data_IF_695113449749
#
_entry.id   IF_695113449749
#
_cell.length_a   1.000
_cell.length_b   1.000
_cell.length_c   1.000
_cell.angle_alpha   90.00
_cell.angle_beta   90.00
_cell.angle_gamma   90.00
#
_symmetry.space_group_name_H-M   'P 1'
#
loop_
_entity.id
_entity.type
_entity.pdbx_description
1 polymer ?
#
# COMPACT_ATOMS: atom_id res chain seq x y z
N UNK A 1 -13.87 1.91 -26.70
CA UNK A 1 -14.86 1.29 -25.78
C UNK A 1 -15.34 2.15 -24.43
N UNK A 2 -16.77 2.02 -24.28
CA UNK A 2 -17.23 2.27 -23.07
C UNK A 2 -17.38 1.30 -22.51
N UNK A 3 -17.83 1.81 -21.02
CA UNK A 3 -17.18 0.71 -19.58
C UNK A 3 -18.85 -0.36 -20.07
N UNK A 4 -20.03 0.52 -20.35
CA UNK A 4 -20.88 -0.81 -20.75
C UNK A 4 -20.26 -1.87 -21.65
N UNK A 5 -19.72 -1.54 -22.61
CA UNK A 5 -19.46 -2.30 -23.97
C UNK A 5 -18.31 -3.52 -23.03
N UNK A 6 -17.65 -2.66 -22.50
CA UNK A 6 -17.10 -3.74 -21.49
C UNK A 6 -17.64 -4.91 -20.75
N UNK A 7 -18.38 -4.77 -19.78
CA UNK A 7 -19.37 -4.90 -18.90
C UNK A 7 -20.32 -6.01 -19.83
N UNK A 8 -20.79 -5.21 -20.95
CA UNK A 8 -21.53 -6.65 -21.80
C UNK A 8 -20.40 -7.20 -22.24
N UNK A 9 -19.05 -7.14 -22.75
CA UNK A 9 -18.53 -8.35 -23.44
C UNK A 9 -18.04 -9.26 -22.23
N UNK A 10 -17.82 -8.87 -20.87
CA UNK A 10 -17.56 -9.66 -19.77
C UNK A 10 -18.61 -10.21 -19.40
N UNK A 11 -20.04 -10.31 -19.72
CA UNK A 11 -21.41 -11.11 -18.79
C UNK A 11 -21.24 -10.42 -17.61
N UNK A 12 -20.64 -8.83 -17.12
CA UNK A 12 -20.52 -8.52 -15.98
C UNK A 12 -21.35 -7.24 -15.70
N UNK A 13 -22.01 -6.32 -14.60
CA UNK A 13 -22.89 -5.94 -14.03
C UNK A 13 -22.49 -3.92 -13.84
N UNK A 14 -22.61 -3.13 -13.80
CA UNK A 14 -21.96 -2.52 -12.72
C UNK A 14 -22.23 -2.42 -11.65
N UNK A 15 -23.01 -3.34 -11.10
CA UNK A 15 -23.51 -4.02 -9.87
C UNK A 15 -22.30 -4.59 -9.19
N UNK A 16 -21.87 -5.49 -10.07
CA UNK A 16 -20.56 -6.92 -10.10
C UNK A 16 -19.03 -6.10 -10.05
N UNK A 17 -19.19 -5.01 -10.48
CA UNK A 17 -17.64 -3.95 -10.43
C UNK A 17 -17.95 -3.16 -9.38
N UNK A 18 -18.93 -2.75 -8.43
CA UNK A 18 -19.23 -1.91 -6.94
C UNK A 18 -18.93 -2.76 -6.47
N UNK A 19 -19.74 -4.28 -6.11
CA UNK A 19 -19.57 -5.76 -4.91
C UNK A 19 -18.00 -5.76 -5.11
N UNK A 20 -17.16 -5.85 -6.44
CA UNK A 20 -15.49 -5.84 -6.44
C UNK A 20 -14.76 -4.94 -6.08
N UNK A 21 -14.88 -3.61 -6.12
CA UNK A 21 -14.12 -2.83 -5.59
C UNK A 21 -14.32 -2.60 -4.17
N UNK A 22 -15.98 -2.97 -3.68
CA UNK A 22 -15.81 -3.10 -2.35
C UNK A 22 -14.98 -4.01 -1.48
N UNK A 23 -15.18 -5.01 -1.89
CA UNK A 23 -14.68 -5.94 -1.11
C UNK A 23 -13.21 -5.68 -1.72
N UNK A 24 -12.63 -5.31 -2.53
CA UNK A 24 -11.13 -4.79 -2.74
C UNK A 24 -10.88 -3.96 -1.83
N UNK A 25 -11.68 -2.45 -1.19
CA UNK A 25 -11.13 -1.69 -0.68
C UNK A 25 -11.30 -2.35 0.99
N UNK A 26 -12.22 -3.29 1.33
CA UNK A 26 -12.59 -3.47 2.36
C UNK A 26 -10.83 -4.88 2.99
N UNK A 27 -10.76 -5.41 2.34
CA UNK A 27 -9.92 -6.07 2.07
C UNK A 27 -8.16 -5.79 2.12
N UNK A 28 -8.36 -4.48 1.43
CA UNK A 28 -6.66 -3.14 1.19
C UNK A 28 -7.04 -2.37 3.05
N UNK A 29 -8.07 -2.23 3.16
CA UNK A 29 -8.12 -1.41 4.72
C UNK A 29 -7.88 -2.30 5.28
N UNK A 30 -8.68 -4.10 6.16
CA UNK A 30 -8.38 -4.48 6.73
C UNK A 30 -6.48 -5.04 6.99
N UNK A 31 -5.90 -5.16 5.71
CA UNK A 31 -4.67 -5.65 5.77
C UNK A 31 -3.88 -4.26 6.37
N UNK A 32 -4.48 -2.84 6.02
CA UNK A 32 -3.70 -2.15 6.82
C UNK A 32 -3.74 -1.80 7.94
N UNK A 33 -4.87 -1.93 8.80
CA UNK A 33 -5.17 -1.69 10.16
C UNK A 33 -4.73 -3.52 10.89
N UNK A 34 -4.27 -4.27 10.07
CA UNK A 34 -3.97 -5.44 10.89
C UNK A 34 -2.23 -5.28 11.26
N UNK A 35 -1.60 -4.44 9.46
CA UNK A 35 -0.45 -4.26 9.67
C UNK A 35 0.08 -2.95 10.42
N UNK A 36 -0.72 -2.10 10.67
CA UNK A 36 -0.14 -1.21 11.25
C UNK A 36 -0.73 -1.60 13.09
N UNK A 37 -1.23 -2.68 13.80
CA UNK A 37 -1.45 -3.33 14.89
C UNK A 37 -0.46 -3.75 15.21
N UNK A 38 0.24 -4.79 14.30
CA UNK A 38 1.25 -5.58 14.46
C UNK A 38 2.49 -4.58 14.76
N UNK A 39 2.46 -3.93 14.02
CA UNK A 39 3.70 -2.91 14.17
C UNK A 39 3.56 -2.33 15.27
N UNK A 40 2.35 -1.51 15.90
CA UNK A 40 2.25 -1.31 17.50
C UNK A 40 2.92 -1.57 18.14
N UNK A 41 2.12 -3.51 17.98
CA UNK A 41 2.51 -4.60 19.29
C UNK A 41 3.90 -5.10 19.31
N UNK A 42 4.89 -5.15 18.08
CA UNK A 42 5.84 -5.12 17.70
C UNK A 42 6.95 -4.35 18.40
N UNK A 43 6.32 -2.77 18.02
CA UNK A 43 7.37 -1.84 18.33
C UNK A 43 8.13 -1.37 16.94
N UNK A 44 7.73 -1.55 15.91
CA UNK A 44 7.94 -1.32 14.50
C UNK A 44 8.22 -0.35 14.23
N UNK A 45 9.79 0.28 14.33
CA UNK A 45 9.81 1.71 13.75
C UNK A 45 9.97 2.04 12.87
N UNK A 46 10.10 3.11 12.14
CA UNK A 46 10.82 3.72 10.98
C UNK A 46 11.87 5.03 11.59
N UNK A 47 13.28 4.99 11.54
CA UNK A 47 14.17 6.06 11.40
C UNK A 47 14.72 6.82 10.16
N UNK A 48 14.79 7.89 10.93
CA UNK A 48 15.39 8.65 9.33
C UNK A 48 16.38 7.99 8.66
N UNK A 49 17.70 7.20 9.32
CA UNK A 49 18.07 6.93 8.14
C UNK A 49 17.55 5.30 7.25
N UNK A 50 16.14 5.03 7.55
CA UNK A 50 15.45 4.18 7.21
C UNK A 50 15.32 5.15 5.23
N UNK A 51 14.37 6.34 5.81
CA UNK A 51 14.10 7.02 4.57
C UNK A 51 15.14 7.55 3.78
N UNK A 52 16.14 7.59 4.87
CA UNK A 52 17.08 8.22 3.61
C UNK A 52 17.48 7.16 3.07
N UNK A 53 18.01 6.01 3.24
CA UNK A 53 18.34 4.62 2.62
C UNK A 53 17.48 4.68 1.47
N UNK A 54 16.34 4.27 1.35
CA UNK A 54 15.00 4.23 0.31
C UNK A 54 15.25 5.17 -0.84
N UNK A 55 15.09 6.74 0.27
CA UNK A 55 15.37 8.14 -1.16
C UNK A 55 16.65 7.84 -2.01
N UNK A 56 18.14 7.50 -1.24
CA UNK A 56 19.23 7.44 -1.66
C UNK A 56 19.10 5.82 -2.96
N UNK A 57 18.35 5.00 -2.81
CA UNK A 57 18.47 3.99 -3.70
C UNK A 57 17.27 4.09 -4.93
N UNK A 58 16.42 5.16 -4.59
CA UNK A 58 15.42 5.82 -6.00
C UNK A 58 15.96 5.96 -7.02
N UNK A 59 15.27 6.75 -7.93
CA UNK A 59 15.60 6.88 -9.33
C UNK A 59 16.39 8.30 -9.22
N UNK A 60 16.91 9.21 -9.98
CA UNK A 60 17.29 10.83 -9.46
C UNK A 60 15.84 11.26 -9.81
N UNK A 61 14.98 10.64 -10.69
CA UNK A 61 13.14 11.58 -11.03
C UNK A 61 12.10 11.31 -9.86
N UNK A 62 12.65 10.25 -9.40
CA UNK A 62 11.55 10.05 -8.21
C UNK A 62 11.65 10.87 -6.66
N UNK A 63 13.27 10.58 -6.18
CA UNK A 63 14.24 11.36 -5.20
C UNK A 63 12.84 12.76 -4.81
N UNK A 64 13.22 13.56 -5.70
CA UNK A 64 12.38 14.99 -5.34
C UNK A 64 10.93 14.34 -4.46
N UNK A 65 9.72 13.50 -5.09
CA UNK A 65 8.54 13.60 -4.52
C UNK A 65 9.03 12.22 -3.30
N UNK A 66 9.78 11.51 -3.13
CA UNK A 66 10.24 10.51 -2.39
C UNK A 66 10.50 11.99 -0.76
N UNK A 67 11.43 12.39 -0.95
CA UNK A 67 11.64 13.74 -0.04
C UNK A 67 10.70 14.79 0.51
N UNK A 68 9.18 15.23 -0.55
CA UNK A 68 8.21 16.20 -0.09
C UNK A 68 7.32 15.50 0.44
N UNK A 69 7.71 14.03 0.33
CA UNK A 69 6.53 12.80 0.72
C UNK A 69 7.05 12.24 1.94
N UNK A 70 8.11 12.42 3.00
CA UNK A 70 8.85 11.95 3.79
C UNK A 70 7.41 10.82 5.00
N UNK A 71 6.55 11.45 5.22
CA UNK A 71 5.50 10.44 6.02
C UNK A 71 4.73 9.71 5.87
N UNK A 72 4.34 9.37 4.09
CA UNK A 72 3.40 8.41 3.31
C UNK A 72 5.01 7.78 3.12
N UNK A 73 6.05 7.87 2.92
CA UNK A 73 7.30 7.34 2.93
C UNK A 73 7.37 6.16 3.90
N UNK A 74 6.99 7.40 5.46
CA UNK A 74 7.51 6.50 6.29
C UNK A 74 6.54 5.61 6.78
N UNK A 75 5.02 5.53 6.61
CA UNK A 75 4.56 4.34 6.63
C UNK A 75 4.49 3.45 5.50
N UNK A 76 4.50 3.59 4.34
CA UNK A 76 5.32 2.34 3.34
C UNK A 76 6.08 1.91 3.73
N UNK A 77 7.54 2.30 4.46
CA UNK A 77 8.77 1.84 4.84
C UNK A 77 8.09 0.44 6.52
N UNK A 78 7.87 1.58 6.97
CA UNK A 78 7.12 0.56 8.23
C UNK A 78 5.95 -0.94 7.75
N UNK A 79 4.95 -0.80 6.54
CA UNK A 79 4.40 -1.56 6.12
C UNK A 79 5.57 -3.13 5.67
N UNK A 80 6.18 -2.55 4.95
CA UNK A 80 7.03 -2.97 4.36
C UNK A 80 8.34 -3.87 5.35
N UNK A 81 8.48 -3.43 6.60
CA UNK A 81 9.54 -4.02 8.04
C UNK A 81 8.37 -4.64 8.63
N UNK A 82 7.36 -4.69 8.41
CA UNK A 82 5.98 -5.24 9.47
C UNK A 82 5.94 -6.76 8.37
N UNK A 83 5.91 -6.58 7.13
CA UNK A 83 5.43 -7.21 6.41
C UNK A 83 7.39 -8.96 6.36
N UNK A 84 7.77 -8.65 6.28
CA UNK A 84 9.41 -8.62 6.36
C UNK A 84 9.80 -9.55 7.83
N UNK A 85 8.78 -9.06 9.16
CA UNK A 85 8.82 -9.53 10.27
C UNK A 85 8.28 -10.83 10.30
N UNK A 86 6.67 -10.77 9.81
CA UNK A 86 5.44 -11.65 9.62
C UNK A 86 6.12 -13.32 8.61
N UNK A 87 7.13 -12.47 8.11
CA UNK A 87 8.21 -13.54 7.22
C UNK A 87 8.28 -14.31 7.80
N UNK A 88 9.58 -13.61 8.60
CA UNK A 88 10.79 -14.30 9.35
C UNK A 88 10.41 -14.86 10.65
N UNK A 89 8.95 -14.89 10.90
CA UNK A 89 8.42 -16.00 12.12
C UNK A 89 8.00 -17.54 11.36
#
# INVERSE_FOLDING_TARGET
MTLDQYLASTKRTAEDLRAEYSQKAQNDLKLEFILQKVAESEKITVDDADIEKTIAGAKPEEKQNLQANKYLLASIIRQQKTLDFLKSL
#
